data_IF_155023498974
#
_entry.id   IF_155023498974
#
_cell.length_a   1.000
_cell.length_b   1.000
_cell.length_c   1.000
_cell.angle_alpha   90.00
_cell.angle_beta   90.00
_cell.angle_gamma   90.00
#
_symmetry.space_group_name_H-M   'P 1'
#
loop_
_entity.id
_entity.type
_entity.pdbx_description
1 polymer ?
#
# COMPACT_ATOMS: atom_id res chain seq x y z
N UNK A 1 -2.26 11.05 -6.11
CA UNK A 1 -2.87 11.77 -5.74
C UNK A 1 -3.73 12.27 -7.30
N UNK A 2 -5.13 13.07 -7.32
CA UNK A 2 -5.57 13.35 -8.00
C UNK A 2 -4.57 13.64 -9.54
N UNK A 3 -3.32 14.78 -9.56
CA UNK A 3 -2.92 14.59 -10.56
C UNK A 3 -2.00 13.82 -10.94
N UNK A 4 -1.72 12.91 -10.21
CA UNK A 4 -0.85 11.61 -10.11
C UNK A 4 -1.70 10.93 -11.01
N UNK A 5 -2.72 10.44 -10.64
CA UNK A 5 -3.76 9.56 -11.81
C UNK A 5 -3.82 10.62 -13.45
N UNK A 6 -4.34 11.89 -13.40
CA UNK A 6 -4.32 12.57 -14.50
C UNK A 6 -3.04 12.29 -15.48
N UNK A 7 -1.77 12.48 -14.94
CA UNK A 7 -0.50 12.37 -15.91
C UNK A 7 -0.65 10.42 -15.69
N UNK A 8 -1.03 9.94 -15.24
CA UNK A 8 -1.12 8.34 -15.63
C UNK A 8 -1.76 7.97 -16.71
N UNK A 9 -2.69 8.76 -16.78
CA UNK A 9 -3.94 8.32 -18.15
C UNK A 9 -3.19 9.69 -19.30
N UNK A 10 -2.16 10.12 -18.94
CA UNK A 10 -1.68 11.01 -20.04
C UNK A 10 -2.29 12.18 -20.46
N UNK A 11 -3.18 12.86 -19.00
CA UNK A 11 -3.93 14.08 -19.16
C UNK A 11 -2.53 15.39 -18.39
N UNK A 12 -2.39 16.08 -18.79
CA UNK A 12 -1.60 17.43 -18.26
C UNK A 12 -2.09 18.53 -17.85
N UNK A 13 -2.81 18.68 -16.29
CA UNK A 13 -3.26 19.78 -16.22
C UNK A 13 -2.33 20.73 -15.17
N UNK A 14 -2.78 21.96 -15.48
CA UNK A 14 -2.38 23.19 -14.00
C UNK A 14 -2.60 22.65 -12.31
N UNK A 15 -1.41 22.69 -11.62
CA UNK A 15 -1.84 22.13 -10.34
C UNK A 15 -3.13 22.91 -9.96
N UNK A 16 -2.94 24.19 -9.90
CA UNK A 16 -3.88 25.36 -9.63
C UNK A 16 -5.52 25.38 -9.73
N UNK A 17 -5.91 24.56 -11.16
CA UNK A 17 -7.34 24.13 -11.53
C UNK A 17 -7.20 22.56 -11.06
N UNK A 18 -6.99 21.78 -10.80
CA UNK A 18 -6.71 20.58 -10.21
C UNK A 18 -7.32 21.04 -8.71
N UNK A 19 -6.71 21.57 -7.94
CA UNK A 19 -7.14 21.97 -6.59
C UNK A 19 -8.58 22.94 -6.80
N UNK A 20 -8.59 23.88 -7.89
CA UNK A 20 -10.03 24.36 -7.52
C UNK A 20 -10.86 23.07 -7.71
N UNK A 21 -11.01 22.86 -8.51
CA UNK A 21 -12.14 21.19 -9.40
C UNK A 21 -12.20 20.45 -7.79
N UNK A 22 -10.91 20.38 -6.82
CA UNK A 22 -11.22 19.82 -5.98
C UNK A 22 -11.90 20.50 -4.55
N UNK A 23 -12.05 21.81 -4.52
CA UNK A 23 -13.01 22.48 -3.45
C UNK A 23 -14.09 22.29 -3.88
N UNK A 24 -14.46 22.23 -5.10
CA UNK A 24 -16.12 21.85 -5.29
C UNK A 24 -16.63 20.83 -5.10
N UNK A 25 -15.76 19.93 -5.40
CA UNK A 25 -15.93 18.42 -5.42
C UNK A 25 -15.65 17.66 -4.23
N UNK A 26 -14.75 18.11 -3.77
CA UNK A 26 -14.31 17.40 -2.37
C UNK A 26 -14.12 18.62 -1.18
N UNK A 27 -14.98 19.40 -0.69
CA UNK A 27 -14.95 20.57 -0.12
C UNK A 27 -14.53 20.19 1.35
N UNK A 28 -15.24 18.96 1.86
CA UNK A 28 -14.81 18.59 3.40
C UNK A 28 -13.49 18.40 3.52
N UNK A 29 -13.10 16.64 2.26
CA UNK A 29 -11.39 16.49 2.52
C UNK A 29 -10.30 17.39 1.96
N UNK A 30 -10.77 18.91 1.20
CA UNK A 30 -9.49 19.78 0.99
C UNK A 30 -9.48 20.81 2.27
N UNK A 31 -10.83 20.77 3.50
CA UNK A 31 -10.50 21.58 4.22
C UNK A 31 -9.62 20.57 5.54
N UNK A 32 -9.96 19.18 5.31
CA UNK A 32 -9.17 17.80 6.81
C UNK A 32 -7.77 18.54 6.36
N UNK A 33 -7.33 18.06 4.86
CA UNK A 33 -5.89 18.47 3.97
C UNK A 33 -5.41 19.85 5.00
N UNK A 34 -6.03 20.83 4.35
CA UNK A 34 -5.45 22.31 4.77
C UNK A 34 -5.44 22.51 6.15
N UNK A 35 -6.34 21.86 6.84
CA UNK A 35 -6.29 22.41 8.88
C UNK A 35 -4.94 21.59 9.02
N UNK A 36 -4.28 20.92 8.76
CA UNK A 36 -2.85 19.97 8.89
C UNK A 36 -2.71 19.27 9.98
N UNK A 37 -3.77 18.45 10.28
CA UNK A 37 -4.08 17.68 11.48
C UNK A 37 -3.31 16.63 11.73
N UNK A 38 -1.73 16.34 10.85
CA UNK A 38 -0.94 15.93 11.22
C UNK A 38 0.28 16.33 10.56
N UNK A 39 1.16 17.56 11.18
CA UNK A 39 2.43 17.88 10.72
C UNK A 39 3.19 17.11 11.48
N UNK A 40 3.42 15.62 11.18
CA UNK A 40 4.14 14.73 11.63
C UNK A 40 6.06 14.79 11.60
N UNK A 41 6.66 15.31 12.62
CA UNK A 41 8.38 15.49 12.66
C UNK A 41 8.90 13.96 11.45
N UNK A 42 8.86 14.52 10.54
CA UNK A 42 9.69 13.89 9.34
C UNK A 42 11.19 12.98 9.97
N UNK A 43 11.19 12.28 9.76
CA UNK A 43 12.37 11.56 10.27
C UNK A 43 13.04 11.58 9.22
N UNK A 44 14.72 11.46 9.38
CA UNK A 44 15.43 11.55 7.98
C UNK A 44 16.02 9.87 7.54
N UNK A 45 15.05 9.45 6.82
CA UNK A 45 15.05 7.70 6.45
C UNK A 45 15.87 8.10 4.84
N UNK A 46 17.24 6.94 5.40
CA UNK A 46 17.92 6.60 4.14
C UNK A 46 18.11 5.41 3.58
N UNK A 47 18.44 4.89 2.33
CA UNK A 47 18.29 3.69 1.88
C UNK A 47 19.61 3.96 0.92
N UNK A 48 20.33 3.14 0.21
CA UNK A 48 21.43 3.43 -1.08
C UNK A 48 20.58 3.27 -2.59
N UNK A 49 19.66 2.67 -2.60
CA UNK A 49 19.36 2.93 -4.10
C UNK A 49 18.05 1.87 -4.38
N UNK A 50 17.45 1.84 -5.37
CA UNK A 50 16.09 1.10 -5.39
C UNK A 50 16.52 -0.58 -5.20
N UNK A 51 15.50 -1.40 -4.97
CA UNK A 51 15.73 -2.64 -4.17
C UNK A 51 16.72 -3.28 -3.31
N UNK A 52 17.44 -2.07 -2.63
CA UNK A 52 18.17 -2.09 -1.49
C UNK A 52 17.23 -2.75 -0.36
N UNK A 53 15.72 -2.23 0.09
CA UNK A 53 15.32 -2.50 0.96
C UNK A 53 14.05 -2.72 0.81
N UNK A 54 13.49 -3.05 0.99
CA UNK A 54 12.02 -3.42 0.96
C UNK A 54 11.05 -3.46 2.10
N UNK A 55 10.09 -2.95 2.38
CA UNK A 55 8.85 -2.59 3.31
C UNK A 55 7.75 -3.66 2.98
N UNK A 56 7.90 -4.88 3.53
CA UNK A 56 6.66 -5.41 3.55
C UNK A 56 5.72 -5.43 5.10
N UNK A 57 3.96 -5.69 4.79
CA UNK A 57 3.53 -5.22 5.85
C UNK A 57 1.65 -5.47 5.61
N UNK A 58 0.57 -5.89 6.55
CA UNK A 58 -0.47 -6.05 6.08
C UNK A 58 -1.22 -4.96 6.86
N UNK A 59 -2.39 -4.66 6.57
CA UNK A 59 -3.36 -4.10 6.59
C UNK A 59 -4.52 -4.35 7.09
N UNK A 60 -4.88 -4.31 9.01
CA UNK A 60 -6.10 -4.82 9.26
C UNK A 60 -7.10 -3.59 9.41
N UNK A 61 -7.56 -2.75 8.68
CA UNK A 61 -8.43 -2.00 8.68
C UNK A 61 -9.64 -2.84 8.23
N UNK A 62 -9.64 -3.63 7.47
CA UNK A 62 -10.47 -4.15 7.19
C UNK A 62 -11.04 -5.28 7.83
N UNK A 63 -10.42 -6.04 8.92
CA UNK A 63 -10.36 -7.10 9.53
C UNK A 63 -11.77 -7.71 9.81
N UNK A 64 -12.53 -6.83 10.38
CA UNK A 64 -13.91 -7.20 10.46
C UNK A 64 -14.88 -8.11 9.81
N UNK A 65 -14.40 -7.71 8.51
CA UNK A 65 -14.78 -8.41 7.12
C UNK A 65 -14.41 -9.04 6.86
N UNK A 66 -13.04 -9.90 7.40
CA UNK A 66 -11.93 -10.87 6.73
C UNK A 66 -11.01 -10.74 5.91
N UNK A 67 -11.46 -9.67 5.54
CA UNK A 67 -10.35 -8.68 4.35
C UNK A 67 -9.11 -8.21 4.94
N UNK A 68 -7.56 -8.28 4.29
CA UNK A 68 -6.75 -8.06 4.53
C UNK A 68 -6.29 -7.48 3.10
N UNK A 69 -5.66 -6.46 3.32
CA UNK A 69 -5.06 -5.82 2.42
C UNK A 69 -3.09 -5.92 2.44
N UNK A 70 -2.82 -6.66 1.65
CA UNK A 70 -1.20 -6.77 1.93
C UNK A 70 -0.33 -5.99 1.29
N UNK A 71 0.44 -5.22 1.40
CA UNK A 71 1.65 -4.52 0.86
C UNK A 71 2.86 -4.19 0.48
N UNK A 72 3.95 -3.76 -0.43
CA UNK A 72 5.50 -3.96 -0.29
C UNK A 72 5.41 -2.94 -0.99
N UNK A 73 6.42 -1.77 -0.25
CA UNK A 73 6.67 -0.83 -0.89
C UNK A 73 8.67 -0.77 -1.09
N UNK A 74 8.90 -0.48 -2.09
CA UNK A 74 10.54 -0.13 -2.14
C UNK A 74 10.89 1.38 -0.83
N UNK A 75 12.14 1.27 -0.37
CA UNK A 75 12.28 1.52 0.31
C UNK A 75 13.56 2.96 -0.24
N UNK A 76 13.84 2.96 -0.98
CA UNK A 76 14.34 4.16 -1.82
C UNK A 76 13.20 4.91 -2.60
N UNK A 77 12.72 4.34 -3.32
CA UNK A 77 11.64 5.12 -4.20
C UNK A 77 10.64 5.31 -4.44
N UNK A 78 9.67 4.60 -3.14
CA UNK A 78 8.65 4.50 -2.42
C UNK A 78 7.75 3.82 -3.57
N UNK A 79 8.46 3.39 -4.54
CA UNK A 79 7.30 2.96 -5.89
C UNK A 79 7.01 1.67 -4.84
N UNK A 80 5.45 1.21 -5.54
CA UNK A 80 4.79 0.49 -4.42
C UNK A 80 5.38 -1.04 -5.93
N UNK A 81 5.56 -1.92 -4.72
CA UNK A 81 6.05 -3.39 -5.53
C UNK A 81 4.93 -4.75 -5.65
N UNK A 82 3.64 -4.52 -4.51
CA UNK A 82 2.70 -5.20 -4.95
C UNK A 82 1.35 -4.23 -3.73
N UNK A 83 0.38 -4.26 -3.90
CA UNK A 83 -0.68 -4.25 -2.83
C UNK A 83 -1.99 -4.48 -3.21
N UNK A 84 -2.24 -6.00 -2.75
CA UNK A 84 -3.37 -6.28 -2.84
C UNK A 84 -3.68 -6.60 -1.64
N UNK A 85 -5.28 -6.68 -2.37
CA UNK A 85 -6.72 -7.66 -0.85
C UNK A 85 -6.89 -9.02 -0.85
N UNK A 86 -6.87 -9.65 -0.05
CA UNK A 86 -7.10 -11.07 0.30
C UNK A 86 -8.07 -11.47 1.38
N UNK A 87 -9.38 -12.44 1.28
CA UNK A 87 -10.26 -12.72 2.35
C UNK A 87 -9.51 -13.88 3.15
N UNK A 88 -8.01 -14.00 3.09
CA UNK A 88 -7.46 -14.78 4.30
C UNK A 88 -6.61 -14.20 4.66
N UNK A 89 -5.16 -14.63 5.36
CA UNK A 89 -4.19 -14.11 6.33
C UNK A 89 -2.78 -15.32 6.14
N UNK A 90 -2.82 -16.02 4.89
CA UNK A 90 -1.65 -17.05 4.76
C UNK A 90 -0.73 -16.35 4.46
N UNK A 91 0.33 -17.01 4.85
CA UNK A 91 2.11 -16.66 3.99
C UNK A 91 1.81 -17.15 2.88
N UNK A 92 1.62 -18.14 2.80
CA UNK A 92 1.27 -18.54 0.89
C UNK A 92 0.90 -17.08 -0.08
N UNK A 93 -0.20 -16.35 0.44
CA UNK A 93 -0.93 -15.24 -0.31
C UNK A 93 -0.17 -14.45 -0.67
N UNK A 94 0.72 -14.24 0.94
CA UNK A 94 1.97 -12.89 0.91
C UNK A 94 2.98 -13.48 -0.10
N UNK A 95 3.97 -14.50 0.35
CA UNK A 95 4.95 -15.09 -0.62
C UNK A 95 4.25 -15.02 -1.92
N UNK A 96 3.00 -14.98 -2.39
CA UNK A 96 2.75 -15.18 -4.21
C UNK A 96 2.63 -13.80 -4.87
N UNK A 97 2.34 -12.97 -3.65
CA UNK A 97 1.93 -11.28 -4.04
C UNK A 97 3.86 -10.99 -4.30
N UNK A 98 4.56 -11.22 -3.37
CA UNK A 98 6.00 -11.26 -3.52
C UNK A 98 6.67 -11.43 -4.37
N UNK A 99 6.64 -13.20 -4.82
CA UNK A 99 7.24 -13.60 -5.82
C UNK A 99 6.77 -13.03 -7.49
N UNK A 100 4.97 -12.13 -7.28
CA UNK A 100 4.70 -11.77 -8.46
C UNK A 100 5.39 -10.30 -8.74
N UNK A 101 5.94 -9.42 -7.67
CA UNK A 101 6.73 -8.35 -7.88
C UNK A 101 8.15 -8.62 -7.88
N UNK A 102 8.59 -9.50 -7.43
CA UNK A 102 9.79 -9.53 -7.63
C UNK A 102 10.39 -10.32 -9.19
N UNK A 103 9.42 -11.18 -9.74
CA UNK A 103 8.93 -11.34 -11.30
C UNK A 103 9.62 -10.17 -12.04
N UNK A 104 8.68 -9.40 -11.68
CA UNK A 104 8.18 -8.07 -12.10
C UNK A 104 9.14 -7.03 -12.35
N UNK A 105 10.25 -6.87 -11.02
CA UNK A 105 10.49 -5.71 -10.23
C UNK A 105 12.46 -5.82 -10.15
N UNK A 106 12.51 -7.27 -10.16
CA UNK A 106 13.89 -7.76 -9.72
C UNK A 106 13.98 -7.89 -8.26
N UNK A 107 14.45 -9.57 -7.28
CA UNK A 107 15.08 -9.07 -6.31
C UNK A 107 15.50 -8.03 -5.35
N UNK A 108 14.98 -7.95 -4.43
CA UNK A 108 15.29 -7.00 -3.50
C UNK A 108 16.59 -7.71 -2.64
N UNK A 109 17.81 -7.02 -1.86
CA UNK A 109 18.21 -7.44 -1.47
C UNK A 109 17.77 -7.76 0.05
N UNK A 110 17.76 -6.66 0.27
CA UNK A 110 16.96 -7.16 1.66
C UNK A 110 15.65 -6.62 1.89
N UNK A 111 14.54 -7.65 2.64
CA UNK A 111 13.44 -7.00 3.16
C UNK A 111 13.56 -7.10 4.78
N UNK A 112 11.92 -5.86 5.13
CA UNK A 112 12.25 -5.77 6.01
C UNK A 112 10.56 -5.82 6.46
N UNK A 113 10.04 -6.51 7.68
CA UNK A 113 8.84 -7.01 8.46
C UNK A 113 8.86 -6.93 9.65
N UNK A 114 7.41 -6.22 9.92
CA UNK A 114 7.05 -6.47 11.00
C UNK A 114 7.32 -8.03 11.53
N UNK A 115 7.45 -8.24 12.80
CA UNK A 115 7.27 -9.83 13.54
C UNK A 115 5.84 -10.34 13.54
N UNK A 116 5.45 -11.49 12.68
CA UNK A 116 4.45 -12.17 12.81
C UNK A 116 4.75 -13.51 11.60
N UNK A 117 3.86 -14.52 11.83
CA UNK A 117 3.93 -15.74 10.72
C UNK A 117 3.93 -15.36 9.63
N UNK A 118 2.92 -14.58 9.23
CA UNK A 118 2.07 -14.30 8.10
C UNK A 118 3.72 -14.21 6.74
N UNK A 119 4.56 -13.56 7.07
CA UNK A 119 5.77 -13.13 6.59
C UNK A 119 6.90 -14.61 6.47
N UNK A 120 6.81 -15.34 7.06
CA UNK A 120 7.91 -16.51 7.02
C UNK A 120 7.95 -17.30 6.19
N UNK A 121 7.00 -17.73 5.27
CA UNK A 121 6.98 -17.78 3.73
C UNK A 121 8.35 -16.71 3.01
N UNK A 122 8.00 -15.17 2.85
CA UNK A 122 8.80 -14.49 2.51
C UNK A 122 9.64 -14.63 2.85
N UNK A 123 10.22 -14.99 4.34
CA UNK A 123 11.87 -14.76 4.91
C UNK A 123 12.64 -16.49 4.78
N UNK A 124 11.65 -17.41 4.78
CA UNK A 124 11.97 -18.38 4.27
C UNK A 124 13.02 -18.19 2.79
N UNK A 125 11.90 -17.45 1.70
CA UNK A 125 12.09 -17.42 0.31
C UNK A 125 13.42 -16.61 0.40
N UNK A 126 13.63 -15.49 0.91
CA UNK A 126 15.00 -14.80 1.00
C UNK A 126 15.91 -14.85 1.18
N UNK A 127 15.98 -16.07 2.46
CA UNK A 127 16.98 -16.63 3.06
C UNK A 127 17.53 -17.96 2.15
N UNK A 128 16.98 -18.75 1.57
CA UNK A 128 17.10 -19.61 0.71
C UNK A 128 17.44 -19.65 -0.79
N UNK A 129 17.02 -18.20 -1.07
CA UNK A 129 17.52 -17.75 -2.58
C UNK A 129 18.87 -18.22 -2.75
N UNK A 130 19.38 -18.28 -3.99
CA UNK A 130 20.54 -18.88 -4.88
C UNK A 130 21.23 -17.49 -4.93
N UNK A 131 20.85 -16.19 -5.25
CA UNK A 131 21.15 -15.26 -5.53
C UNK A 131 22.00 -14.24 -3.93
N UNK A 132 21.43 -15.01 -2.78
CA UNK A 132 21.71 -14.40 -1.56
C UNK A 132 23.18 -14.56 -0.67
N UNK A 133 23.43 -15.85 -1.28
CA UNK A 133 24.73 -16.77 -0.91
C UNK A 133 25.52 -15.92 -0.07
N UNK A 134 25.79 -14.44 -0.22
CA UNK A 134 26.91 -13.29 0.47
C UNK A 134 25.83 -12.72 1.11
N UNK A 135 25.55 -13.00 2.38
CA UNK A 135 25.16 -12.98 3.67
C UNK A 135 23.57 -12.75 3.55
N UNK A 136 23.22 -14.33 3.47
CA UNK A 136 21.57 -14.78 3.10
C UNK A 136 20.83 -13.76 4.70
N UNK A 137 21.76 -14.24 5.78
CA UNK A 137 21.14 -14.17 7.37
C UNK A 137 20.48 -12.41 7.30
N UNK A 138 20.77 -11.53 6.27
CA UNK A 138 21.22 -10.33 6.07
C UNK A 138 19.73 -9.58 5.72
N UNK A 139 19.23 -10.69 4.58
CA UNK A 139 18.45 -10.89 3.88
C UNK A 139 17.18 -10.38 3.83
N UNK A 140 16.82 -11.01 5.27
CA UNK A 140 15.37 -10.53 5.93
C UNK A 140 15.80 -9.73 7.00
N UNK A 141 15.07 -8.03 7.59
CA UNK A 141 15.05 -7.85 8.89
C UNK A 141 13.51 -8.21 9.43
N UNK A 142 13.48 -8.32 10.40
CA UNK A 142 12.25 -8.56 11.61
C UNK A 142 12.34 -7.67 12.57
N UNK A 143 11.52 -6.87 12.38
CA UNK A 143 12.08 -5.39 13.52
C UNK A 143 10.77 -5.11 13.88
N UNK A 144 10.46 -3.87 15.17
CA UNK A 144 9.24 -3.22 15.31
C UNK A 144 8.12 -2.38 14.15
N UNK A 145 7.26 -2.41 14.33
CA UNK A 145 6.44 -1.80 13.47
C UNK A 145 6.85 -0.24 13.03
N UNK A 146 7.67 0.07 14.48
CA UNK A 146 8.05 2.07 14.28
C UNK A 146 8.92 1.97 13.08
N UNK A 147 9.75 0.81 12.62
CA UNK A 147 10.93 0.65 11.49
C UNK A 147 10.84 0.37 10.22
N UNK A 148 9.14 -0.04 9.91
CA UNK A 148 8.44 -0.16 8.72
C UNK A 148 7.58 1.08 8.45
N UNK A 149 8.66 2.61 8.60
CA UNK A 149 8.17 3.65 8.76
C UNK A 149 7.45 3.81 6.93
N UNK A 150 8.10 3.44 5.92
CA UNK A 150 7.70 3.58 4.22
C UNK A 150 6.38 3.28 4.31
N UNK A 151 6.38 2.10 4.36
CA UNK A 151 4.63 1.66 4.34
C UNK A 151 3.58 1.91 5.09
N UNK A 152 3.94 2.26 6.79
CA UNK A 152 3.32 2.87 7.54
C UNK A 152 2.83 4.22 7.23
N UNK A 153 3.31 4.64 6.61
CA UNK A 153 3.22 6.36 5.87
C UNK A 153 2.37 5.48 4.98
N UNK A 154 2.54 5.19 3.76
CA UNK A 154 1.37 4.57 3.01
C UNK A 154 0.20 3.86 3.10
N UNK A 155 0.01 3.38 4.07
CA UNK A 155 -1.02 2.73 4.57
C UNK A 155 -2.52 4.07 5.09
N UNK A 156 -1.56 5.01 5.51
CA UNK A 156 -2.58 6.39 5.76
C UNK A 156 -3.08 6.96 4.67
N UNK A 157 -2.07 7.16 2.90
CA UNK A 157 -2.63 7.40 2.13
C UNK A 157 -4.07 6.61 1.48
N UNK A 158 -3.57 5.01 1.44
CA UNK A 158 -4.31 3.88 1.26
C UNK A 158 -5.91 4.05 1.84
N UNK A 159 -5.54 3.90 3.45
CA UNK A 159 -6.70 4.95 3.92
C UNK A 159 -8.21 5.73 3.26
N UNK A 160 -7.11 7.07 3.25
CA UNK A 160 -7.89 8.06 2.91
C UNK A 160 -8.31 7.74 1.70
N UNK A 161 -7.96 7.40 0.66
CA UNK A 161 -8.11 7.36 -1.02
C UNK A 161 -9.19 6.20 -0.79
N UNK A 162 -8.74 5.17 -0.03
CA UNK A 162 -9.91 3.85 -0.80
C UNK A 162 -10.09 3.00 0.30
N UNK A 163 -9.60 2.71 1.13
CA UNK A 163 -9.91 2.05 2.29
C UNK A 163 -11.12 1.99 3.12
N UNK A 164 -10.93 3.68 3.51
CA UNK A 164 -11.92 4.52 4.58
C UNK A 164 -13.47 4.42 3.51
N UNK A 165 -13.35 4.46 2.29
CA UNK A 165 -14.96 4.76 1.52
C UNK A 165 -15.40 3.13 1.43
N UNK A 166 -14.57 1.96 1.36
CA UNK A 166 -15.01 0.09 2.09
C UNK A 166 -15.54 0.22 3.30
N UNK A 167 -14.94 0.92 4.16
CA UNK A 167 -15.12 0.60 5.56
C UNK A 167 -16.32 0.76 6.06
N UNK A 168 -16.50 2.30 5.10
CA UNK A 168 -17.99 3.06 5.89
C UNK A 168 -19.00 1.93 4.96
N UNK A 169 -18.83 1.52 3.75
CA UNK A 169 -20.23 1.34 2.93
C UNK A 169 -20.56 -0.17 3.31
N UNK A 170 -19.96 -1.33 4.26
CA UNK A 170 -19.23 -2.31 4.64
C UNK A 170 -20.03 -2.02 6.14
N UNK A 171 -20.12 -0.86 6.75
CA UNK A 171 -20.13 -0.78 8.44
C UNK A 171 -21.91 -0.28 7.93
N UNK A 172 -21.87 0.35 7.15
CA UNK A 172 -23.50 0.97 6.34
C UNK A 172 -24.70 -0.25 6.66
N UNK A 173 -24.46 -1.21 5.86
CA UNK A 173 -24.53 -2.48 5.09
C UNK A 173 -25.06 -3.71 6.19
N UNK A 174 -23.97 -3.44 7.16
CA UNK A 174 -23.84 -4.38 8.58
C UNK A 174 -25.35 -3.30 9.76
N UNK A 175 -24.82 -2.16 9.69
CA UNK A 175 -25.60 -1.88 10.50
C UNK A 175 -27.14 -1.98 10.28
N UNK A 176 -27.58 -2.11 8.45
CA UNK A 176 -29.18 -1.87 8.24
C UNK A 176 -29.29 -3.31 8.10
N UNK A 177 -28.84 -4.03 8.73
CA UNK A 177 -28.95 -5.51 8.78
C UNK A 177 -29.30 -6.20 7.42
N UNK A 178 -28.64 -5.64 6.41
CA UNK A 178 -28.25 -6.45 5.36
C UNK A 178 -27.65 -7.08 5.21
N UNK A 179 -25.98 -7.00 5.49
CA UNK A 179 -25.03 -7.71 5.92
C UNK A 179 -24.69 -8.25 7.33
N UNK A 180 -24.58 -9.58 7.57
CA UNK A 180 -23.95 -10.20 8.58
C UNK A 180 -22.73 -10.43 8.58
N UNK A 181 -21.48 -9.86 9.12
CA UNK A 181 -20.04 -9.88 9.35
C UNK A 181 -19.77 -11.46 10.14
N UNK A 182 -20.61 -12.48 10.63
CA UNK A 182 -20.56 -13.71 11.59
C UNK A 182 -21.27 -14.73 10.66
N UNK A 183 -22.21 -14.78 9.15
CA UNK A 183 -22.70 -15.41 8.39
C UNK A 183 -21.94 -15.43 7.44
N UNK A 184 -21.14 -17.04 6.99
CA UNK A 184 -20.62 -16.87 6.51
C UNK A 184 -21.02 -16.91 4.43
N UNK A 185 -21.97 -17.38 4.31
CA UNK A 185 -23.03 -16.79 3.13
C UNK A 185 -23.10 -15.07 3.20
N UNK A 186 -23.40 -14.60 3.27
CA UNK A 186 -23.38 -13.26 3.82
C UNK A 186 -21.99 -12.81 3.20
N UNK A 187 -20.73 -13.42 4.16
CA UNK A 187 -19.27 -12.95 4.15
C UNK A 187 -19.38 -13.35 2.30
N UNK A 188 -19.34 -14.64 2.07
CA UNK A 188 -19.02 -14.97 0.35
C UNK A 188 -19.57 -14.08 -0.64
N UNK A 189 -20.75 -13.47 -0.10
CA UNK A 189 -21.52 -12.59 -1.36
C UNK A 189 -20.59 -11.57 -1.54
N UNK A 190 -20.16 -10.89 -0.28
CA UNK A 190 -19.72 -9.56 -0.03
C UNK A 190 -18.08 -9.75 -0.51
N UNK A 191 -17.34 -10.68 -0.31
CA UNK A 191 -15.87 -11.24 -0.82
C UNK A 191 -16.19 -11.11 -2.36
N UNK A 192 -16.89 -11.80 -3.06
CA UNK A 192 -17.18 -12.29 -4.52
C UNK A 192 -17.86 -10.51 -5.29
N UNK A 193 -18.24 -9.42 -4.48
CA UNK A 193 -18.53 -8.31 -5.02
C UNK A 193 -17.40 -7.71 -4.72
N UNK A 194 -17.06 -7.32 -3.66
CA UNK A 194 -16.33 -5.90 -3.20
C UNK A 194 -14.62 -6.44 -3.27
N UNK A 195 -14.15 -7.32 -3.19
CA UNK A 195 -12.67 -7.86 -3.55
C UNK A 195 -12.03 -7.31 -4.61
N UNK A 196 -12.99 -8.00 -5.94
CA UNK A 196 -12.31 -7.74 -7.27
C UNK A 196 -12.63 -6.08 -7.24
N UNK A 197 -13.49 -5.19 -7.16
CA UNK A 197 -13.44 -3.95 -6.59
C UNK A 197 -12.40 -3.30 -6.21
N UNK A 198 -12.19 -3.52 -4.43
CA UNK A 198 -11.20 -2.93 -3.93
C UNK A 198 -9.66 -3.40 -4.32
N UNK A 199 -9.50 -4.28 -5.18
CA UNK A 199 -8.17 -4.80 -5.46
C UNK A 199 -7.86 -3.91 -7.32
N UNK A 200 -8.71 -3.42 -7.50
CA UNK A 200 -8.95 -2.41 -9.00
C UNK A 200 -9.03 -1.01 -8.66
N UNK A 201 -9.80 -0.98 -7.27
CA UNK A 201 -9.16 0.64 -6.41
C UNK A 201 -7.53 0.71 -6.08
N UNK A 202 -7.01 -0.48 -5.71
CA UNK A 202 -5.93 -0.24 -5.12
C UNK A 202 -4.63 -0.15 -6.44
N UNK A 203 -4.99 -0.90 -7.39
CA UNK A 203 -4.71 -0.89 -8.80
C UNK A 203 -4.37 0.63 -9.52
N UNK A 204 -5.08 1.15 -9.06
CA UNK A 204 -5.71 2.47 -10.07
C UNK A 204 -4.96 3.99 -8.94
N UNK A 205 -4.85 3.29 -7.58
CA UNK A 205 -4.36 4.20 -6.47
C UNK A 205 -2.84 4.03 -6.75
N UNK A 206 -2.25 2.27 -7.20
CA UNK A 206 -0.77 1.96 -7.73
C UNK A 206 -0.39 3.16 -8.86
N UNK A 207 -1.32 2.98 -9.78
CA UNK A 207 -0.87 3.75 -10.62
C UNK A 207 -0.57 5.37 -10.60
N UNK A 208 -1.41 5.43 -10.03
CA UNK A 208 -1.13 7.37 -9.50
C UNK A 208 -0.44 7.61 -8.19
N UNK A 209 0.12 6.87 -7.57
CA UNK A 209 1.19 6.78 -6.89
C UNK A 209 2.58 6.55 -7.60
N UNK A 210 2.37 5.95 -8.36
CA UNK A 210 4.27 6.15 -9.35
C UNK A 210 4.39 7.62 -9.92
N UNK A 211 3.31 8.12 -10.31
CA UNK A 211 3.68 9.28 -10.40
C UNK A 211 3.27 10.28 -9.63
N UNK A 212 2.92 10.59 -8.48
CA UNK A 212 2.57 11.54 -7.84
C UNK A 212 4.07 12.10 -7.61
N UNK A 213 4.56 13.51 -7.36
CA UNK A 213 5.66 14.27 -6.79
C UNK A 213 5.56 14.04 -5.25
N UNK A 214 7.00 13.47 -5.05
CA UNK A 214 7.82 13.88 -3.65
C UNK A 214 8.03 14.42 -3.08
N UNK A 215 7.39 15.54 -2.10
CA UNK A 215 7.95 17.06 -1.45
C UNK A 215 9.27 16.71 -0.86
N UNK A 216 9.75 15.41 0.01
CA UNK A 216 11.27 15.58 0.21
C UNK A 216 12.11 14.59 -0.67
N UNK A 217 11.73 15.06 -2.06
CA UNK A 217 12.73 14.05 -3.01
C UNK A 217 12.43 14.93 -3.95
N UNK A 218 12.55 16.28 -3.74
CA UNK A 218 12.73 17.74 -4.76
C UNK A 218 11.22 17.51 -5.67
N UNK A 219 10.23 16.95 -5.17
CA UNK A 219 9.14 16.97 -6.30
C UNK A 219 9.58 15.71 -7.58
N UNK A 220 10.15 14.84 -7.65
CA UNK A 220 10.49 13.49 -8.00
C UNK A 220 9.41 12.54 -7.64
N UNK A 221 8.79 12.25 -8.45
CA UNK A 221 8.01 10.80 -8.22
C UNK A 221 8.84 9.63 -8.22
N UNK A 222 8.17 8.30 -7.95
CA UNK A 222 8.76 7.23 -7.56
C UNK A 222 9.09 6.71 -9.00
N UNK A 223 7.84 6.79 -9.77
CA UNK A 223 9.17 6.19 -10.97
C UNK A 223 10.17 7.16 -11.36
N UNK A 224 10.27 8.33 -10.68
CA UNK A 224 11.32 8.76 -11.34
C UNK A 224 12.62 8.39 -10.51
N UNK A 225 12.31 8.21 -9.23
CA UNK A 225 13.35 7.32 -8.65
C UNK A 225 14.04 6.35 -8.68
N UNK A 226 13.29 5.62 -9.19
CA UNK A 226 13.15 3.94 -9.91
C UNK A 226 14.11 3.69 -10.69
N UNK A 227 14.21 4.94 -12.11
CA UNK A 227 14.90 4.41 -13.32
C UNK A 227 16.30 5.22 -12.98
#
# INVERSE_FOLDING_TARGET
TVLGYLNSVGIRVQTSRVMETMRVVDPVGTICRGLGIAVIHRRVYSVPSPLALWHIDRNHKLIRWRIVIHGGIDGYSRKIMFLTASNNNRASTVLKAFITAVQKFGLPIRVRSNRGGENVEVACHMLQHPESQKGAERSFITGRSVHNQRIERMWRDVWCVVTVNYRYALQYLADTADFDPDNEVDLACIHFVMLPRLNRHLEVFSVAWERHSLSTEQGRSPQQLWI
#
